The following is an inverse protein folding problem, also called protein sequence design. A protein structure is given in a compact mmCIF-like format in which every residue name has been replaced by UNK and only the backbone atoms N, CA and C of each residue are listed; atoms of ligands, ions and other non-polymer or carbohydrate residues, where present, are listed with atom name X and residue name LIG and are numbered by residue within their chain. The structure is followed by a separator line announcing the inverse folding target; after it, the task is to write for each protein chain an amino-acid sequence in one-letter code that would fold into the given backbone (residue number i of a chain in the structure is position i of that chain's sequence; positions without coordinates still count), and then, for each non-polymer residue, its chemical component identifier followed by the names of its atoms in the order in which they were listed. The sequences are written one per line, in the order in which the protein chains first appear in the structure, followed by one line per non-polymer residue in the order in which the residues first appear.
data_IF_012436434721
#
_entry.id   IF_012436434721
#
_cell.length_a   1.000
_cell.length_b   1.000
_cell.length_c   1.000
_cell.angle_alpha   90.00
_cell.angle_beta   90.00
_cell.angle_gamma   90.00
#
_symmetry.space_group_name_H-M   'P 1'
#
loop_
_entity.id
_entity.type
_entity.pdbx_description
1 polymer ?
#
# COMPACT_ATOMS: atom_id res chain seq x y z
N UNK A 1 4.63 -9.03 22.94
CA UNK A 1 5.24 -8.82 22.08
C UNK A 1 5.55 -6.98 22.58
N UNK A 2 6.42 -6.51 22.22
CA UNK A 2 6.54 -5.10 22.80
C UNK A 2 6.56 -3.94 21.55
N UNK A 3 5.43 -3.12 21.40
CA UNK A 3 5.42 -2.45 20.64
C UNK A 3 6.15 -1.35 20.57
N UNK A 4 7.65 -0.79 19.91
CA UNK A 4 8.06 0.01 20.14
C UNK A 4 7.47 1.52 19.20
N UNK A 5 6.89 2.30 19.64
CA UNK A 5 6.16 3.11 19.04
C UNK A 5 7.49 4.20 18.77
N UNK A 6 7.85 4.12 17.83
CA UNK A 6 9.00 5.40 17.15
C UNK A 6 8.29 6.53 17.17
N UNK A 7 8.65 7.23 18.44
CA UNK A 7 7.89 8.82 18.09
C UNK A 7 10.27 9.16 18.25
N UNK A 8 9.77 10.02 16.79
CA UNK A 8 11.17 10.44 16.08
C UNK A 8 11.51 11.82 17.73
N UNK A 9 12.67 10.89 18.51
CA UNK A 9 13.28 11.76 19.59
C UNK A 9 14.70 12.46 18.96
N UNK A 10 14.46 13.70 18.79
CA UNK A 10 15.48 14.45 19.04
C UNK A 10 15.65 14.52 20.16
N UNK A 11 17.01 14.26 20.27
CA UNK A 11 17.66 13.98 21.89
C UNK A 11 18.05 15.19 23.05
N UNK A 12 17.11 16.71 21.51
CA UNK A 12 17.86 17.63 22.24
C UNK A 12 16.78 18.90 22.45
N UNK A 13 15.35 18.12 22.06
CA UNK A 13 13.87 19.14 22.68
C UNK A 13 13.09 18.73 23.23
N UNK A 14 14.26 18.20 24.79
CA UNK A 14 12.79 17.50 25.55
C UNK A 14 12.99 18.14 26.78
N UNK A 15 13.70 19.53 27.07
CA UNK A 15 13.85 20.51 27.85
C UNK A 15 12.45 21.80 26.89
N UNK A 16 11.55 21.84 28.01
CA UNK A 16 10.17 22.88 27.65
C UNK A 16 11.35 23.98 27.67
N UNK A 17 11.86 24.98 26.97
CA UNK A 17 12.82 26.23 26.64
C UNK A 17 13.96 26.36 26.28
N UNK A 18 14.51 25.18 26.05
CA UNK A 18 15.70 24.86 25.21
C UNK A 18 15.95 24.38 24.01
N UNK A 19 15.10 24.73 23.04
CA UNK A 19 14.91 23.82 21.44
C UNK A 19 16.00 24.45 20.88
N UNK A 20 16.65 24.36 20.17
CA UNK A 20 17.41 25.20 19.45
C UNK A 20 16.91 25.66 17.96
N UNK A 21 15.68 25.17 17.85
CA UNK A 21 15.11 25.46 16.69
C UNK A 21 13.64 26.26 16.74
N UNK A 22 13.57 25.95 18.47
CA UNK A 22 12.66 27.47 18.97
C UNK A 22 11.08 26.87 18.63
N UNK A 23 9.86 27.84 17.85
CA UNK A 23 8.96 27.48 16.95
C UNK A 23 9.23 26.65 15.45
N UNK A 24 10.15 26.86 14.93
CA UNK A 24 10.70 26.09 13.75
C UNK A 24 10.67 24.90 13.67
N UNK A 25 10.65 24.29 14.74
CA UNK A 25 11.10 22.62 15.17
C UNK A 25 9.82 21.65 14.60
N UNK A 26 10.38 20.96 13.69
CA UNK A 26 9.89 20.00 12.76
C UNK A 26 9.50 18.78 13.65
N UNK A 27 9.83 18.41 15.17
CA UNK A 27 9.31 17.66 16.03
C UNK A 27 8.72 18.47 16.98
N UNK A 28 7.68 17.05 18.09
CA UNK A 28 6.63 17.80 18.58
C UNK A 28 7.65 17.97 19.93
N UNK A 29 7.03 19.25 20.66
CA UNK A 29 7.62 19.81 22.12
C UNK A 29 6.76 18.68 23.33
N UNK A 30 6.78 17.93 23.16
CA UNK A 30 5.70 16.77 24.01
C UNK A 30 6.45 17.64 25.37
N UNK A 31 5.20 18.03 26.86
CA UNK A 31 5.91 18.20 28.08
C UNK A 31 5.53 17.06 28.84
N UNK A 32 6.47 16.87 29.68
CA UNK A 32 6.26 15.67 30.20
C UNK A 32 4.57 15.11 30.83
N UNK A 33 3.67 16.68 30.96
CA UNK A 33 2.16 16.02 31.23
C UNK A 33 1.56 15.37 29.87
N UNK A 34 1.90 15.74 28.63
CA UNK A 34 1.53 15.46 27.51
C UNK A 34 2.38 13.83 27.25
N UNK A 35 3.06 13.39 27.89
CA UNK A 35 3.94 12.48 27.96
C UNK A 35 3.00 11.64 28.21
N UNK A 36 2.66 11.45 29.98
CA UNK A 36 1.94 11.14 30.71
C UNK A 36 0.67 10.41 30.04
N UNK A 37 0.32 11.97 29.76
CA UNK A 37 -1.55 11.66 28.96
C UNK A 37 -1.33 10.98 27.72
N UNK A 38 -0.25 10.67 27.09
CA UNK A 38 -0.29 9.94 25.95
C UNK A 38 0.19 8.27 26.55
N UNK A 39 0.92 8.31 26.97
CA UNK A 39 0.97 6.91 27.59
C UNK A 39 -0.21 6.33 28.56
N UNK A 40 -0.57 7.13 29.14
CA UNK A 40 -2.20 6.65 29.81
C UNK A 40 -3.10 6.07 27.95
N UNK A 41 -3.13 7.13 27.33
CA UNK A 41 -3.88 6.67 26.34
C UNK A 41 -3.67 5.12 25.75
N UNK A 42 -2.50 5.02 25.38
CA UNK A 42 -1.91 3.86 25.08
C UNK A 42 -2.24 3.10 25.80
N UNK A 43 -1.76 2.66 27.30
CA UNK A 43 -2.35 1.96 27.65
C UNK A 43 -3.83 1.62 27.62
N UNK A 44 -5.12 2.28 27.36
CA UNK A 44 -6.19 2.02 27.56
C UNK A 44 -6.68 1.25 25.83
N UNK A 45 -5.99 1.98 25.25
CA UNK A 45 -5.73 1.37 23.55
C UNK A 45 -5.44 -0.64 23.70
N UNK A 46 -4.32 -0.65 24.32
CA UNK A 46 -3.65 -2.02 24.77
C UNK A 46 -4.63 -2.65 25.27
N UNK A 47 -5.01 -1.96 25.89
CA UNK A 47 -6.22 -3.06 26.88
C UNK A 47 -7.33 -3.18 26.29
N UNK A 48 -8.06 -2.19 25.53
CA UNK A 48 -9.36 -2.56 24.93
C UNK A 48 -8.85 -3.64 23.47
N UNK A 49 -7.63 -3.42 22.91
CA UNK A 49 -7.29 -4.12 22.05
C UNK A 49 -6.90 -5.32 22.31
N UNK A 50 -6.71 -5.67 23.65
CA UNK A 50 -6.51 -7.20 24.11
C UNK A 50 -8.41 -7.69 24.34
N UNK A 51 -8.98 -6.59 24.97
CA UNK A 51 -10.31 -7.24 24.78
C UNK A 51 -11.07 -7.78 23.67
N UNK A 52 -10.93 -6.75 22.69
CA UNK A 52 -11.24 -7.58 20.95
C UNK A 52 -10.74 -8.54 20.74
N UNK A 53 -9.37 -9.20 21.15
CA UNK A 53 -8.57 -9.71 20.53
C UNK A 53 -9.29 -10.95 21.19
N UNK A 54 -9.43 -11.14 22.55
CA UNK A 54 -9.68 -12.21 23.12
C UNK A 54 -11.11 -12.64 23.00
N UNK A 55 -12.43 -11.73 22.57
CA UNK A 55 -13.58 -12.07 21.82
C UNK A 55 -13.49 -12.73 20.43
N UNK A 56 -12.01 -12.18 20.06
CA UNK A 56 -12.34 -12.84 18.71
C UNK A 56 -11.69 -14.05 18.46
N UNK A 57 -11.50 -14.41 19.65
CA UNK A 57 -10.76 -16.40 19.45
C UNK A 57 -12.00 -17.04 18.97
N UNK A 58 -13.15 -16.42 19.49
CA UNK A 58 -14.30 -17.29 18.95
C UNK A 58 -15.02 -16.82 17.26
N UNK A 59 -14.09 -16.58 16.71
CA UNK A 59 -14.08 -16.18 15.15
C UNK A 59 -13.39 -16.85 14.17
N UNK A 60 -11.60 -16.98 14.65
CA UNK A 60 -10.75 -18.40 13.94
C UNK A 60 -11.48 -18.74 13.29
N UNK A 61 -12.51 -19.65 13.36
CA UNK A 61 -13.26 -20.45 12.32
C UNK A 61 -13.42 -19.96 11.04
N UNK A 62 -13.72 -18.86 10.98
CA UNK A 62 -14.29 -18.21 9.26
C UNK A 62 -13.38 -17.69 8.83
N UNK A 63 -11.85 -17.51 9.17
CA UNK A 63 -10.72 -16.53 7.87
C UNK A 63 -10.94 -17.51 7.03
N UNK A 64 -10.56 -18.76 6.98
CA UNK A 64 -10.87 -19.53 5.97
C UNK A 64 -11.97 -20.13 4.84
N UNK A 65 -13.28 -19.88 5.65
CA UNK A 65 -14.23 -19.80 4.87
C UNK A 65 -14.43 -18.28 4.24
N UNK A 66 -14.43 -17.53 4.70
CA UNK A 66 -13.82 -15.59 4.43
C UNK A 66 -13.31 -15.83 3.26
N UNK A 67 -11.51 -16.41 2.89
CA UNK A 67 -10.83 -17.03 1.97
C UNK A 67 -11.30 -17.21 0.84
N UNK A 68 -12.09 -18.40 1.20
CA UNK A 68 -12.94 -19.34 0.33
C UNK A 68 -13.68 -18.56 -0.50
N UNK A 69 -14.87 -18.17 -0.24
CA UNK A 69 -15.67 -17.27 -0.52
C UNK A 69 -15.63 -15.86 -1.68
N UNK A 70 -14.17 -15.36 -1.08
CA UNK A 70 -13.49 -14.39 -1.69
C UNK A 70 -12.84 -14.72 -3.23
N UNK A 71 -12.28 -16.20 -2.91
CA UNK A 71 -11.67 -17.08 -4.12
C UNK A 71 -12.83 -17.72 -4.87
N UNK A 72 -13.76 -17.54 -4.53
CA UNK A 72 -15.17 -18.07 -5.51
C UNK A 72 -15.67 -17.37 -6.10
N UNK A 73 -16.03 -15.66 -5.45
CA UNK A 73 -16.71 -14.87 -5.77
C UNK A 73 -15.95 -14.30 -7.42
N UNK A 74 -14.38 -14.17 -7.05
CA UNK A 74 -13.45 -14.01 -8.17
C UNK A 74 -13.30 -15.17 -9.49
N UNK A 75 -13.51 -16.47 -9.09
CA UNK A 75 -13.77 -17.64 -10.17
C UNK A 75 -14.78 -17.42 -10.90
N UNK A 76 -16.00 -17.08 -9.92
CA UNK A 76 -17.38 -16.66 -10.37
C UNK A 76 -17.32 -15.40 -11.45
N UNK A 77 -16.30 -14.39 -11.10
CA UNK A 77 -16.65 -13.31 -11.89
C UNK A 77 -15.57 -13.68 -13.69
N UNK A 78 -14.87 -14.44 -13.65
CA UNK A 78 -14.11 -14.89 -14.28
C UNK A 78 -14.96 -15.65 -15.49
N UNK A 79 -15.90 -16.43 -14.81
CA UNK A 79 -16.82 -17.72 -15.78
C UNK A 79 -17.35 -17.16 -16.06
N UNK A 80 -18.33 -15.62 -15.82
CA UNK A 80 -19.53 -14.89 -16.43
C UNK A 80 -19.02 -14.06 -17.59
N UNK A 81 -17.69 -14.22 -17.73
CA UNK A 81 -16.62 -12.86 -18.35
C UNK A 81 -16.46 -14.24 -19.66
N UNK A 82 -15.78 -15.23 -19.38
CA UNK A 82 -16.18 -16.47 -20.69
C UNK A 82 -15.98 -17.80 -20.30
N UNK A 83 -18.01 -17.62 -21.29
CA UNK A 83 -18.64 -19.07 -20.65
C UNK A 83 -18.17 -20.65 -21.38
N UNK A 84 -16.69 -20.20 -22.35
CA UNK A 84 -16.47 -20.99 -23.31
C UNK A 84 -15.48 -21.78 -22.70
N UNK A 85 -15.22 -22.81 -21.48
CA UNK A 85 -14.26 -23.45 -20.72
C UNK A 85 -12.83 -23.97 -21.37
N UNK A 86 -12.60 -22.71 -22.05
CA UNK A 86 -11.09 -23.26 -22.65
C UNK A 86 -10.85 -22.54 -21.70
N UNK A 87 -9.88 -23.30 -20.33
CA UNK A 87 -8.91 -22.94 -19.41
C UNK A 87 -7.73 -23.77 -19.72
N UNK A 88 -6.43 -23.13 -20.45
CA UNK A 88 -5.56 -23.50 -20.75
C UNK A 88 -4.59 -22.59 -19.74
N UNK A 89 -3.81 -23.11 -18.50
CA UNK A 89 -3.41 -22.20 -17.72
C UNK A 89 -2.11 -21.21 -17.69
N UNK A 90 -1.81 -21.72 -19.31
CA UNK A 90 -1.25 -20.26 -19.90
C UNK A 90 -1.21 -18.83 -20.99
N UNK A 91 -3.18 -18.70 -20.20
CA UNK A 91 -3.62 -17.79 -20.98
C UNK A 91 -4.23 -16.95 -19.84
N UNK A 92 -3.53 -16.97 -18.57
CA UNK A 92 -4.32 -15.96 -17.60
C UNK A 92 -3.82 -14.67 -17.74
N UNK A 93 -4.30 -13.71 -18.23
CA UNK A 93 -4.25 -12.64 -18.63
C UNK A 93 -3.49 -12.44 -20.36
N UNK A 94 -4.47 -12.21 -21.31
CA UNK A 94 -3.99 -11.69 -22.49
C UNK A 94 -3.66 -10.25 -21.75
N UNK A 95 -2.15 -9.54 -21.85
CA UNK A 95 -2.35 -8.48 -20.92
C UNK A 95 -2.73 -7.40 -22.01
N UNK A 96 -3.43 -6.52 -21.93
CA UNK A 96 -4.01 -5.26 -22.59
C UNK A 96 -3.08 -4.42 -22.61
N UNK A 97 -1.82 -4.04 -23.33
CA UNK A 97 -0.84 -3.40 -23.08
C UNK A 97 -1.55 -2.21 -23.58
N UNK A 98 -1.72 -0.72 -23.13
CA UNK A 98 -2.02 0.26 -23.28
C UNK A 98 -1.37 1.15 -24.53
N UNK A 99 -2.09 1.46 -25.33
CA UNK A 99 -1.95 1.86 -26.33
C UNK A 99 -1.21 3.76 -26.51
N UNK A 100 0.00 3.37 -26.38
CA UNK A 100 0.51 4.64 -25.55
C UNK A 100 0.40 6.05 -27.49
N UNK A 101 -0.07 7.29 -27.21
CA UNK A 101 -0.03 8.33 -28.18
C UNK A 101 0.39 9.53 -27.64
N UNK A 102 1.85 9.76 -28.75
CA UNK A 102 2.41 10.92 -28.25
C UNK A 102 1.45 12.49 -28.28
N UNK A 103 2.12 13.30 -27.51
CA UNK A 103 0.98 14.44 -27.33
C UNK A 103 1.19 15.20 -28.32
N UNK A 104 0.21 16.05 -28.89
CA UNK A 104 -0.52 16.71 -29.68
C UNK A 104 1.24 17.83 -30.12
N UNK A 105 1.05 18.31 -29.58
CA UNK A 105 2.38 19.26 -29.37
C UNK A 105 3.70 18.65 -29.90
N UNK A 106 3.85 17.83 -29.31
CA UNK A 106 5.48 16.59 -29.83
C UNK A 106 5.20 16.15 -30.92
N UNK A 107 3.93 15.90 -31.54
CA UNK A 107 3.80 15.45 -33.45
C UNK A 107 4.44 16.87 -34.12
N UNK A 108 4.54 17.38 -33.87
CA UNK A 108 5.26 19.19 -34.80
C UNK A 108 6.57 18.82 -35.11
N UNK A 109 6.84 18.13 -34.26
CA UNK A 109 8.72 18.28 -34.40
C UNK A 109 8.99 16.71 -35.08
N UNK A 110 9.63 16.93 -36.23
CA UNK A 110 10.33 16.11 -37.33
C UNK A 110 10.92 14.54 -36.83
N UNK A 111 12.37 15.74 -35.76
CA UNK A 111 12.91 14.52 -34.94
C UNK A 111 13.12 14.61 -33.49
N UNK A 112 12.38 13.98 -33.15
CA UNK A 112 11.83 13.77 -31.81
C UNK A 112 13.32 12.78 -31.63
N UNK A 113 13.94 13.39 -30.56
CA UNK A 113 14.79 12.52 -29.70
C UNK A 113 14.13 11.05 -28.78
N UNK A 114 14.84 9.73 -29.31
CA UNK A 114 14.58 8.80 -28.57
C UNK A 114 14.43 8.35 -27.25
N UNK A 115 14.23 9.09 -26.65
CA UNK A 115 13.97 9.59 -24.74
C UNK A 115 12.76 9.63 -24.75
N UNK A 116 12.02 10.67 -25.80
CA UNK A 116 10.50 10.96 -26.16
C UNK A 116 9.57 10.18 -26.43
N UNK A 117 10.12 8.96 -27.52
CA UNK A 117 9.04 8.11 -27.97
C UNK A 117 8.30 7.05 -26.98
N UNK A 118 7.27 7.17 -27.39
CA UNK A 118 6.93 5.83 -26.34
C UNK A 118 7.36 4.32 -26.45
N UNK A 119 7.10 3.95 -25.57
CA UNK A 119 7.49 2.52 -25.49
C UNK A 119 6.41 1.41 -27.12
N UNK A 120 7.25 0.61 -27.53
CA UNK A 120 6.21 0.10 -28.44
C UNK A 120 5.84 -1.09 -27.74
N UNK A 121 4.64 -1.53 -28.38
CA UNK A 121 4.10 -2.79 -28.14
C UNK A 121 5.09 -4.15 -27.32
N UNK A 122 5.64 -4.41 -28.72
CA UNK A 122 6.75 -5.25 -28.75
C UNK A 122 7.82 -5.27 -27.32
N UNK A 123 8.43 -3.87 -27.20
CA UNK A 123 9.22 -3.57 -26.03
C UNK A 123 8.57 -3.98 -24.68
N UNK A 124 7.21 -3.48 -24.89
CA UNK A 124 6.41 -4.07 -23.20
C UNK A 124 6.47 -4.92 -22.89
N UNK A 125 6.17 -6.00 -23.98
CA UNK A 125 5.80 -7.70 -23.91
C UNK A 125 7.05 -8.58 -23.69
N UNK A 126 8.40 -7.54 -24.39
CA UNK A 126 9.60 -8.76 -24.16
C UNK A 126 10.22 -7.85 -22.89
N UNK A 127 9.84 -7.27 -22.21
CA UNK A 127 10.44 -6.99 -20.92
C UNK A 127 10.54 -8.05 -19.92
N UNK A 128 11.46 -7.76 -19.02
CA UNK A 128 12.14 -9.15 -17.80
C UNK A 128 10.54 -8.66 -17.25
N UNK A 129 9.98 -8.27 -17.03
CA UNK A 129 8.93 -7.62 -15.85
C UNK A 129 7.58 -8.34 -16.44
N UNK A 130 7.28 -9.26 -17.66
CA UNK A 130 5.97 -9.35 -18.02
C UNK A 130 5.40 -10.65 -16.82
N UNK A 131 6.27 -11.13 -15.87
CA UNK A 131 5.94 -12.22 -15.11
C UNK A 131 5.33 -11.26 -13.50
N UNK A 132 5.59 -9.92 -13.19
CA UNK A 132 5.10 -9.64 -12.14
C UNK A 132 3.96 -8.93 -12.27
N UNK A 133 3.10 -9.92 -12.64
CA UNK A 133 1.35 -9.35 -12.94
C UNK A 133 0.67 -10.83 -11.98
#
# INVERSE_FOLDING_TARGET
MNVKVSLNKSKECSDIGNCKFGDRCQFSHLTNEDRFHLSEVIRQKEEAAKVRLTQSDSYGENVQDKLKDWLDQRNKKVKLEFPDGTSSPDTVHAIKVPEYKLAECLTVFRNLPPSLLPPTKSAILNSEYVTWG
#
